data_IF_831725638530
#
_entry.id   IF_831725638530
#
_cell.length_a   1.000
_cell.length_b   1.000
_cell.length_c   1.000
_cell.angle_alpha   90.00
_cell.angle_beta   90.00
_cell.angle_gamma   90.00
#
_symmetry.space_group_name_H-M   'P 1'
#
loop_
_entity.id
_entity.type
_entity.pdbx_description
1 polymer ?
#
# COMPACT_ATOMS: atom_id res chain seq x y z
N UNK A 1 -18.22 -17.64 16.31
CA UNK A 1 -19.34 -18.99 15.88
C UNK A 1 -19.40 -19.33 14.37
N UNK A 2 -19.96 -18.08 13.79
CA UNK A 2 -20.07 -18.82 11.73
C UNK A 2 -18.45 -19.67 11.59
N UNK A 3 -17.19 -18.43 11.78
CA UNK A 3 -15.98 -19.06 11.64
C UNK A 3 -15.66 -20.27 11.86
N UNK A 4 -16.01 -21.10 12.65
CA UNK A 4 -15.67 -22.67 13.36
C UNK A 4 -16.63 -23.77 13.07
N UNK A 5 -18.20 -23.15 11.55
CA UNK A 5 -18.65 -24.50 11.10
C UNK A 5 -18.06 -24.79 9.37
N UNK A 6 -17.21 -23.79 9.24
CA UNK A 6 -16.97 -24.48 8.04
C UNK A 6 -15.42 -25.18 8.11
N UNK A 7 -15.01 -24.80 8.76
CA UNK A 7 -14.07 -25.72 8.91
C UNK A 7 -13.98 -27.30 9.12
N UNK A 8 -15.26 -27.71 8.88
CA UNK A 8 -15.33 -29.21 8.71
C UNK A 8 -16.04 -29.86 7.71
N UNK A 9 -16.25 -29.12 6.96
CA UNK A 9 -16.66 -29.52 5.93
C UNK A 9 -16.02 -30.34 4.49
N UNK A 10 -14.93 -29.78 4.61
CA UNK A 10 -13.47 -30.31 4.30
C UNK A 10 -12.80 -31.57 5.00
N UNK A 11 -13.30 -32.82 4.74
CA UNK A 11 -12.10 -33.90 5.19
C UNK A 11 -10.68 -33.57 4.96
N UNK A 12 -9.62 -34.04 5.88
CA UNK A 12 -8.39 -34.09 5.33
C UNK A 12 -7.99 -33.91 4.41
N UNK A 13 -8.44 -35.33 3.69
CA UNK A 13 -8.56 -35.59 2.01
C UNK A 13 -8.43 -34.54 1.04
N UNK A 14 -9.78 -33.72 1.19
CA UNK A 14 -9.94 -32.47 0.63
C UNK A 14 -9.08 -31.38 0.42
N UNK A 15 -8.93 -31.20 1.58
CA UNK A 15 -7.81 -29.97 2.27
C UNK A 15 -6.36 -30.33 1.21
N UNK A 16 -6.04 -31.39 1.77
CA UNK A 16 -4.65 -32.06 0.70
C UNK A 16 -4.72 -31.28 -0.71
N UNK A 17 -5.91 -32.15 -1.15
CA UNK A 17 -6.27 -32.36 -2.90
C UNK A 17 -6.19 -30.96 -3.44
N UNK A 18 -6.74 -29.85 -2.35
CA UNK A 18 -7.57 -28.82 -2.63
C UNK A 18 -6.35 -27.46 -2.48
N UNK A 19 -5.38 -27.39 -1.67
CA UNK A 19 -4.15 -26.64 -2.23
C UNK A 19 -3.56 -27.37 -2.63
N UNK A 20 -2.76 -28.45 -3.59
CA UNK A 20 -2.32 -29.07 -4.63
C UNK A 20 -2.44 -28.55 -5.86
N UNK A 21 -3.81 -28.68 -6.17
CA UNK A 21 -4.60 -27.97 -6.93
C UNK A 21 -4.08 -26.93 -7.55
N UNK A 22 -4.44 -26.29 -6.30
CA UNK A 22 -4.36 -24.19 -6.07
C UNK A 22 -3.01 -23.97 -6.49
N UNK A 23 -1.89 -24.64 -5.73
CA UNK A 23 -0.46 -24.91 -5.97
C UNK A 23 -0.12 -25.30 -7.62
N UNK A 24 -0.56 -26.05 -8.05
CA UNK A 24 -0.05 -26.54 -9.60
C UNK A 24 -0.94 -25.53 -10.39
N UNK A 25 -1.97 -25.22 -10.02
CA UNK A 25 -2.81 -24.14 -10.81
C UNK A 25 -1.97 -22.43 -11.26
N UNK A 26 -1.16 -22.20 -9.70
CA UNK A 26 -0.66 -21.18 -9.62
C UNK A 26 0.12 -21.21 -10.68
N UNK A 27 0.92 -22.28 -10.70
CA UNK A 27 2.21 -22.46 -11.63
C UNK A 27 2.66 -22.73 -12.87
N UNK A 28 1.28 -22.91 -13.38
CA UNK A 28 0.83 -23.49 -14.76
C UNK A 28 -0.06 -22.28 -15.41
N UNK A 29 -1.20 -22.28 -15.01
CA UNK A 29 -2.04 -21.17 -14.88
C UNK A 29 -2.98 -21.98 -16.28
N UNK A 30 -3.07 -23.54 -15.91
CA UNK A 30 -3.70 -24.35 -16.97
C UNK A 30 -4.48 -25.27 -16.29
N UNK A 31 -5.99 -25.74 -16.45
CA UNK A 31 -6.85 -26.40 -15.84
C UNK A 31 -6.56 -27.64 -15.34
N UNK A 32 -6.08 -27.78 -13.68
CA UNK A 32 -5.92 -29.30 -13.44
C UNK A 32 -6.58 -30.10 -13.08
N UNK A 33 -6.19 -31.20 -13.70
CA UNK A 33 -6.58 -32.79 -14.22
C UNK A 33 -6.11 -33.87 -12.93
N UNK A 34 -7.44 -34.77 -12.98
CA UNK A 34 -6.92 -35.59 -11.51
C UNK A 34 -5.86 -36.65 -11.85
N UNK A 35 -5.81 -36.76 -13.09
CA UNK A 35 -4.85 -37.73 -13.38
C UNK A 35 -3.23 -36.66 -13.30
N UNK A 36 -3.01 -35.86 -12.93
CA UNK A 36 -2.13 -34.91 -13.20
C UNK A 36 -1.87 -34.93 -11.44
N UNK A 37 -2.83 -34.54 -10.77
CA UNK A 37 -2.43 -34.62 -9.23
C UNK A 37 -2.33 -35.98 -8.89
N UNK A 38 -2.90 -36.68 -9.08
CA UNK A 38 -2.81 -38.38 -8.69
C UNK A 38 -1.16 -38.24 -8.73
N UNK A 39 -0.95 -38.46 -10.25
CA UNK A 39 0.95 -38.40 -10.35
C UNK A 39 1.99 -38.09 -9.86
N UNK A 40 1.52 -36.50 -9.45
CA UNK A 40 2.49 -35.63 -8.95
C UNK A 40 2.82 -35.66 -7.41
N UNK A 41 1.13 -35.66 -7.26
CA UNK A 41 1.06 -35.50 -5.30
C UNK A 41 0.98 -36.53 -4.65
N UNK A 42 -0.02 -37.70 -4.88
CA UNK A 42 -0.46 -38.84 -4.31
C UNK A 42 -0.29 -39.87 -5.06
N UNK A 43 0.95 -40.62 -4.28
CA UNK A 43 1.48 -42.03 -4.66
C UNK A 43 -0.07 -43.52 -4.64
N UNK A 44 -1.03 -42.89 -3.12
CA UNK A 44 -2.02 -43.72 -2.80
C UNK A 44 -2.87 -43.54 -3.36
N UNK A 45 -3.44 -42.63 -3.89
CA UNK A 45 -4.72 -42.16 -4.62
C UNK A 45 -4.90 -42.36 -6.15
N UNK A 46 -6.25 -43.18 -6.52
CA UNK A 46 -6.53 -43.20 -7.80
C UNK A 46 -7.30 -41.69 -8.75
N UNK A 47 -6.88 -41.96 -9.99
CA UNK A 47 -7.45 -40.17 -10.77
C UNK A 47 -8.82 -40.52 -10.64
N UNK A 48 -9.56 -41.68 -10.52
CA UNK A 48 -11.53 -41.60 -10.19
C UNK A 48 -11.24 -41.03 -8.94
N UNK A 49 -10.82 -41.78 -7.68
CA UNK A 49 -10.67 -41.01 -6.41
C UNK A 49 -10.47 -39.70 -6.23
N UNK A 50 -9.85 -39.12 -7.10
CA UNK A 50 -9.35 -37.50 -6.95
C UNK A 50 -10.60 -37.26 -7.81
N UNK A 51 -10.76 -37.64 -8.98
CA UNK A 51 -11.91 -36.57 -9.86
C UNK A 51 -13.17 -36.35 -8.60
N UNK A 52 -13.47 -37.35 -7.95
CA UNK A 52 -14.95 -37.89 -6.99
C UNK A 52 -15.01 -36.33 -6.35
N UNK A 53 -13.45 -36.28 -5.09
CA UNK A 53 -13.08 -35.35 -4.45
C UNK A 53 -13.44 -33.83 -5.03
N UNK A 54 -12.62 -33.73 -6.54
CA UNK A 54 -12.69 -32.28 -7.46
C UNK A 54 -14.14 -32.10 -7.35
N UNK A 55 -15.17 -32.98 -7.83
CA UNK A 55 -16.57 -32.98 -8.07
C UNK A 55 -17.06 -32.28 -6.66
N UNK A 56 -16.64 -32.86 -5.33
CA UNK A 56 -17.21 -32.47 -4.02
C UNK A 56 -16.81 -31.00 -3.92
N UNK A 57 -15.69 -31.02 -4.10
CA UNK A 57 -14.87 -29.41 -4.03
C UNK A 57 -15.35 -28.00 -5.03
N UNK A 58 -15.84 -29.10 -5.82
CA UNK A 58 -16.71 -27.93 -6.90
C UNK A 58 -18.03 -27.81 -6.59
N UNK A 59 -18.65 -28.61 -5.91
CA UNK A 59 -19.99 -28.60 -5.45
C UNK A 59 -20.07 -27.68 -4.16
N UNK A 60 -18.93 -28.13 -3.26
CA UNK A 60 -19.05 -26.38 -2.07
C UNK A 60 -17.72 -25.36 -3.04
N UNK A 61 -17.86 -24.91 -3.97
CA UNK A 61 -17.44 -23.82 -4.63
C UNK A 61 -16.12 -23.26 -4.44
N UNK A 62 -14.87 -24.37 -3.84
CA UNK A 62 -13.83 -23.99 -3.77
C UNK A 62 -12.90 -24.32 -5.68
N UNK A 63 -13.74 -25.18 -6.39
CA UNK A 63 -13.20 -24.89 -7.63
C UNK A 63 -14.44 -24.77 -8.76
N UNK A 64 -13.91 -24.49 -9.80
CA UNK A 64 -14.87 -24.41 -10.60
C UNK A 64 -14.65 -25.42 -12.32
N UNK A 65 -15.43 -25.51 -13.24
CA UNK A 65 -15.28 -26.00 -14.19
C UNK A 65 -15.09 -25.18 -15.73
N UNK A 66 -14.01 -25.05 -15.99
CA UNK A 66 -14.01 -23.67 -16.78
C UNK A 66 -15.02 -24.16 -18.90
N UNK A 67 -14.90 -25.15 -18.73
CA UNK A 67 -15.39 -26.22 -19.96
C UNK A 67 -15.69 -27.39 -19.60
N UNK A 68 -16.53 -28.44 -20.07
CA UNK A 68 -17.08 -29.98 -19.61
C UNK A 68 -15.98 -30.80 -20.01
N UNK A 69 -14.64 -30.52 -21.01
CA UNK A 69 -13.62 -31.64 -21.11
C UNK A 69 -12.56 -30.91 -20.21
N UNK A 70 -12.37 -29.73 -19.61
CA UNK A 70 -11.42 -29.01 -18.89
C UNK A 70 -10.96 -29.70 -17.55
N UNK A 71 -10.05 -29.61 -16.49
CA UNK A 71 -9.51 -29.68 -15.75
C UNK A 71 -10.66 -28.75 -14.73
N UNK A 72 -10.05 -28.57 -13.45
CA UNK A 72 -10.63 -27.37 -12.38
C UNK A 72 -9.67 -26.10 -12.37
N UNK A 73 -10.27 -25.19 -11.98
CA UNK A 73 -9.55 -24.00 -11.73
C UNK A 73 -10.09 -23.70 -10.20
N UNK A 74 -9.15 -23.10 -9.57
CA UNK A 74 -9.86 -22.60 -8.20
C UNK A 74 -10.55 -21.28 -8.47
N UNK A 75 -11.64 -21.50 -7.54
CA UNK A 75 -12.70 -20.14 -7.32
C UNK A 75 -11.85 -18.89 -6.43
N UNK A 76 -12.20 -17.77 -5.77
CA UNK A 76 -11.98 -16.60 -4.92
C UNK A 76 -12.13 -17.72 -3.77
N UNK A 77 -12.83 -18.13 -3.68
CA UNK A 77 -12.92 -19.28 -2.67
C UNK A 77 -12.18 -19.97 -2.03
N UNK A 78 -11.38 -20.98 -3.38
CA UNK A 78 -10.32 -21.27 -3.05
C UNK A 78 -9.24 -20.84 -2.71
N UNK A 79 -8.86 -19.51 -3.71
CA UNK A 79 -7.89 -18.90 -3.11
C UNK A 79 -7.55 -18.44 -1.61
N UNK A 80 -9.05 -18.12 -1.22
CA UNK A 80 -9.21 -17.88 0.17
C UNK A 80 -8.62 -19.11 1.46
N UNK A 81 -9.29 -20.06 1.04
CA UNK A 81 -8.73 -21.13 1.43
C UNK A 81 -7.31 -21.38 1.50
N UNK A 82 -6.49 -21.22 0.62
CA UNK A 82 -5.43 -21.68 0.15
C UNK A 82 -4.67 -20.71 1.05
N UNK A 83 -4.89 -18.74 1.16
CA UNK A 83 -3.81 -18.48 1.28
C UNK A 83 -4.08 -18.25 3.38
N UNK A 84 -5.63 -19.10 3.57
CA UNK A 84 -5.66 -18.97 4.79
C UNK A 84 -4.90 -20.24 5.91
N UNK A 85 -4.32 -20.95 4.85
CA UNK A 85 -3.59 -22.60 5.11
C UNK A 85 -2.26 -22.70 4.55
N UNK A 86 -2.09 -21.36 3.94
CA UNK A 86 -0.39 -21.73 3.40
C UNK A 86 0.63 -21.89 4.64
N UNK A 87 1.63 -22.95 4.82
CA UNK A 87 2.61 -22.88 6.13
C UNK A 87 3.49 -21.06 5.49
N UNK A 88 3.75 -20.80 6.56
CA UNK A 88 4.64 -19.62 6.97
C UNK A 88 6.10 -20.41 6.09
N UNK A 89 6.06 -19.69 4.80
CA UNK A 89 7.57 -19.85 3.91
C UNK A 89 8.57 -19.12 4.15
N UNK A 90 9.92 -20.07 5.02
CA UNK A 90 11.19 -19.43 4.64
C UNK A 90 11.21 -18.45 3.28
N UNK A 91 11.80 -17.16 3.52
CA UNK A 91 11.69 -16.18 2.31
C UNK A 91 13.13 -17.08 2.09
N UNK A 92 13.28 -17.27 0.50
CA UNK A 92 14.72 -17.68 -0.17
C UNK A 92 15.51 -16.48 0.33
N UNK A 93 16.63 -17.42 0.87
CA UNK A 93 18.03 -16.16 1.39
C UNK A 93 18.01 -15.67 0.33
N UNK A 94 18.41 -15.57 -0.69
CA UNK A 94 18.27 -14.05 -1.85
C UNK A 94 17.45 -13.00 -1.96
N UNK A 95 16.34 -13.58 -1.96
CA UNK A 95 15.44 -11.94 -1.90
C UNK A 95 15.21 -11.39 -0.86
N UNK A 96 15.32 -11.80 0.45
CA UNK A 96 16.00 -10.89 1.55
C UNK A 96 17.15 -10.34 1.62
N UNK A 97 18.14 -11.10 1.03
CA UNK A 97 19.43 -10.28 1.22
C UNK A 97 19.23 -8.86 -0.07
N UNK A 98 18.49 -9.01 -1.17
CA UNK A 98 18.43 -8.30 -2.02
C UNK A 98 17.82 -6.80 -1.39
N UNK A 99 16.67 -7.46 -0.78
CA UNK A 99 15.90 -6.39 -0.02
C UNK A 99 16.95 -5.47 0.98
N UNK A 100 17.78 -6.24 1.67
CA UNK A 100 18.73 -5.46 2.72
C UNK A 100 20.00 -4.67 2.24
N UNK A 101 20.01 -5.53 1.26
CA UNK A 101 21.49 -4.96 0.40
C UNK A 101 21.48 -3.63 -0.10
N UNK A 102 20.31 -3.55 -1.08
CA UNK A 102 20.10 -2.03 -1.54
C UNK A 102 19.51 -1.20 -0.30
N UNK A 103 19.27 -1.59 0.71
CA UNK A 103 18.94 -0.58 1.41
C UNK A 103 20.20 -0.15 2.72
N UNK A 104 20.94 -0.85 2.92
CA UNK A 104 21.98 -0.54 3.85
C UNK A 104 23.06 0.61 3.24
N UNK A 105 23.21 0.69 2.29
CA UNK A 105 24.29 1.68 1.61
C UNK A 105 23.64 2.99 0.88
N UNK A 106 22.64 2.93 0.51
CA UNK A 106 22.65 4.05 -0.74
C UNK A 106 20.75 4.75 -0.14
N UNK A 107 20.34 4.40 0.62
CA UNK A 107 19.09 5.24 1.63
C UNK A 107 19.11 5.86 2.83
N UNK A 108 20.22 5.48 3.68
CA UNK A 108 19.97 6.14 4.66
C UNK A 108 19.86 7.22 5.12
N UNK A 109 20.04 8.12 4.27
CA UNK A 109 20.00 10.04 4.11
C UNK A 109 19.32 10.46 3.37
N UNK A 110 18.56 9.31 2.57
CA UNK A 110 17.67 10.20 1.43
C UNK A 110 16.41 10.84 1.74
N UNK A 111 15.49 11.30 1.23
CA UNK A 111 14.26 11.80 1.14
C UNK A 111 13.67 10.87 1.81
N UNK A 112 12.38 10.92 2.71
CA UNK A 112 11.28 10.09 2.42
C UNK A 112 10.61 9.50 1.49
N UNK A 113 10.49 10.24 0.80
CA UNK A 113 9.91 10.17 -0.67
C UNK A 113 10.49 8.87 -1.52
N UNK A 114 11.73 9.60 -1.85
CA UNK A 114 12.58 8.42 -2.35
C UNK A 114 12.98 7.09 -1.94
N UNK A 115 13.27 6.70 -0.34
CA UNK A 115 12.56 5.51 0.20
C UNK A 115 11.77 4.70 -0.15
N UNK A 116 10.14 5.22 -0.20
CA UNK A 116 9.05 4.88 -0.66
C UNK A 116 9.19 5.03 -2.10
N UNK A 117 9.22 5.62 -2.99
CA UNK A 117 9.49 5.55 -4.93
C UNK A 117 10.56 3.92 -4.78
N UNK A 118 11.91 4.09 -4.05
CA UNK A 118 12.32 2.72 -4.10
C UNK A 118 11.32 1.27 -3.59
N UNK A 119 11.20 1.75 -2.41
CA UNK A 119 10.50 0.34 -1.69
C UNK A 119 9.41 -0.04 -3.31
N UNK A 120 8.54 1.05 -3.93
CA UNK A 120 7.54 0.87 -4.57
C UNK A 120 8.12 0.06 -6.25
N UNK A 121 9.15 0.32 -6.27
CA UNK A 121 9.96 -0.36 -7.13
C UNK A 121 10.75 -2.09 -6.85
N UNK A 122 11.21 -1.90 -5.68
CA UNK A 122 11.56 -3.40 -5.40
C UNK A 122 10.30 -4.15 -5.50
N UNK A 123 9.26 -4.02 -4.59
CA UNK A 123 8.12 -4.41 -4.73
C UNK A 123 7.27 -5.03 -5.82
N UNK A 124 7.47 -3.89 -7.04
CA UNK A 124 6.81 -4.22 -8.51
C UNK A 124 7.73 -5.37 -8.81
N UNK A 125 9.70 -5.02 -9.08
CA UNK A 125 10.70 -5.85 -9.71
C UNK A 125 10.72 -7.30 -9.18
N UNK A 126 10.67 -7.26 -7.75
CA UNK A 126 10.93 -8.86 -7.08
C UNK A 126 9.53 -9.70 -7.20
N UNK A 127 8.56 -9.08 -7.59
CA UNK A 127 6.82 -9.89 -7.85
C UNK A 127 6.46 -10.03 -8.60
N UNK A 128 7.33 -9.12 -9.92
CA UNK A 128 6.60 -9.34 -11.09
C UNK A 128 5.41 -9.00 -10.85
N UNK A 129 4.49 -7.82 -10.39
CA UNK A 129 3.68 -7.21 -10.12
C UNK A 129 3.32 -6.12 -9.80
N UNK A 130 2.26 -5.49 -9.88
CA UNK A 130 2.14 -3.76 -9.80
C UNK A 130 2.35 -3.34 -8.01
N UNK A 131 3.43 -2.94 -7.94
CA UNK A 131 4.15 -2.62 -6.30
C UNK A 131 3.05 -0.79 -6.32
N UNK A 132 2.43 -0.97 -5.10
CA UNK A 132 1.71 0.03 -4.75
C UNK A 132 2.27 0.80 -3.18
N UNK A 133 2.60 1.89 -2.90
CA UNK A 133 3.05 2.51 -1.83
C UNK A 133 1.96 4.29 -1.70
N UNK A 134 1.38 3.77 -0.43
CA UNK A 134 0.76 4.84 -0.01
C UNK A 134 1.86 5.54 0.82
N UNK A 135 1.93 7.18 0.63
CA UNK A 135 2.70 8.31 1.61
C UNK A 135 1.73 8.64 2.67
N UNK A 136 2.84 8.96 3.70
CA UNK A 136 1.51 9.59 4.87
C UNK A 136 1.25 10.81 4.12
N UNK A 137 0.06 11.09 4.54
CA UNK A 137 -0.67 12.16 4.43
C UNK A 137 0.09 13.58 5.12
N UNK A 138 0.34 14.53 4.67
CA UNK A 138 0.94 15.46 4.95
C UNK A 138 0.44 16.14 6.13
N UNK A 139 -0.87 16.17 5.93
CA UNK A 139 -1.80 17.30 7.64
C UNK A 139 -1.49 16.00 9.25
N UNK A 140 -1.04 15.02 8.93
CA UNK A 140 -0.93 13.95 10.02
C UNK A 140 0.67 13.97 10.57
N UNK A 141 1.47 14.50 9.73
CA UNK A 141 2.78 14.59 9.39
C UNK A 141 3.08 15.43 10.97
N UNK A 142 4.65 15.47 11.60
CA UNK A 142 4.92 16.55 12.95
C UNK A 142 5.97 17.67 12.58
N UNK A 143 5.15 18.59 12.69
CA UNK A 143 6.21 19.43 12.02
C UNK A 143 7.51 19.97 12.83
N UNK A 144 8.79 20.00 11.35
CA UNK A 144 10.03 20.50 11.90
C UNK A 144 10.66 21.84 12.14
N UNK A 145 10.52 22.69 10.85
CA UNK A 145 10.68 23.48 10.17
C UNK A 145 10.14 24.41 9.26
N UNK A 146 9.65 25.88 9.33
CA UNK A 146 9.48 26.40 8.25
C UNK A 146 10.11 27.66 7.89
N UNK A 147 10.18 27.76 6.56
CA UNK A 147 11.55 29.22 6.06
C UNK A 147 10.10 29.54 4.95
N UNK A 148 10.57 30.97 5.19
CA UNK A 148 9.61 31.97 4.16
C UNK A 148 10.51 32.39 3.69
N UNK A 149 10.76 32.78 2.23
CA UNK A 149 12.16 33.25 1.31
C UNK A 149 11.37 34.26 0.42
N UNK A 150 11.62 35.57 0.10
CA UNK A 150 10.77 36.76 -0.53
C UNK A 150 11.42 36.08 -2.01
N UNK A 151 10.52 36.00 -3.25
CA UNK A 151 11.15 35.37 -4.38
C UNK A 151 11.05 36.52 -5.31
N UNK A 152 9.90 37.20 -4.86
CA UNK A 152 9.00 38.54 -5.60
C UNK A 152 8.58 39.87 -5.05
N UNK A 153 8.25 41.10 -5.65
CA UNK A 153 7.52 41.96 -4.96
C UNK A 153 6.15 41.48 -3.91
N UNK A 154 5.59 40.30 -4.31
CA UNK A 154 4.60 40.51 -4.01
C UNK A 154 4.73 38.64 -3.58
N UNK A 155 5.11 38.12 -3.43
CA UNK A 155 5.58 36.56 -3.41
C UNK A 155 6.46 36.03 -2.59
N UNK A 156 6.36 35.07 -1.71
CA UNK A 156 7.46 34.49 -0.99
C UNK A 156 7.17 32.68 -1.39
N UNK A 157 8.52 32.26 -1.43
CA UNK A 157 8.27 30.76 -1.26
C UNK A 157 8.52 30.59 0.38
N UNK A 158 7.28 29.73 0.22
CA UNK A 158 7.20 28.67 1.82
C UNK A 158 8.17 27.51 1.48
N UNK A 159 9.29 26.91 2.36
CA UNK A 159 9.73 26.17 2.27
C UNK A 159 9.25 25.21 3.55
N UNK A 160 8.74 24.05 3.99
CA UNK A 160 8.36 23.50 4.63
C UNK A 160 9.04 22.25 5.00
N UNK A 161 9.61 21.63 5.96
CA UNK A 161 10.11 20.21 6.18
C UNK A 161 9.55 19.90 7.30
N UNK A 162 9.18 18.28 7.45
CA UNK A 162 8.37 17.24 8.58
C UNK A 162 9.78 16.73 9.05
N UNK A 163 9.52 16.44 10.59
CA UNK A 163 9.98 15.88 11.38
C UNK A 163 10.72 14.28 10.37
N UNK A 164 9.81 14.06 9.15
CA UNK A 164 10.44 12.72 8.61
C UNK A 164 11.39 13.54 7.55
N UNK A 165 11.35 14.69 6.97
CA UNK A 165 12.35 15.16 5.99
C UNK A 165 11.44 15.13 4.79
N UNK A 166 10.48 14.96 4.78
CA UNK A 166 9.29 15.29 3.76
C UNK A 166 9.40 17.08 3.46
N UNK A 167 9.92 17.30 2.27
CA UNK A 167 10.37 18.91 1.88
C UNK A 167 8.68 18.96 1.29
N UNK A 168 7.80 20.36 1.48
CA UNK A 168 7.19 20.90 0.95
C UNK A 168 7.18 22.14 0.62
N UNK A 169 7.14 23.13 -0.75
CA UNK A 169 7.47 24.42 -1.22
C UNK A 169 6.34 24.72 -1.91
N UNK A 170 5.95 25.74 -1.94
CA UNK A 170 4.70 26.65 -2.61
C UNK A 170 5.33 28.28 -2.57
N UNK A 171 4.80 29.03 -4.05
CA UNK A 171 4.82 30.17 -3.96
C UNK A 171 3.59 30.80 -3.47
N UNK A 172 3.74 31.63 -2.34
CA UNK A 172 2.46 32.06 -1.65
C UNK A 172 2.82 33.91 -2.01
N UNK A 173 1.11 34.25 -2.43
CA UNK A 173 1.06 35.50 -2.38
C UNK A 173 1.87 36.25 -0.94
N UNK A 174 2.10 37.56 -1.03
CA UNK A 174 2.35 38.59 0.15
C UNK A 174 2.23 39.70 0.17
N UNK A 175 2.20 40.40 0.91
CA UNK A 175 2.29 42.27 0.57
C UNK A 175 3.08 42.28 0.38
N UNK A 176 2.96 43.73 -0.43
CA UNK A 176 4.36 44.17 -0.32
C UNK A 176 5.35 44.76 0.48
N UNK A 177 4.76 45.58 1.41
CA UNK A 177 5.32 45.52 2.59
C UNK A 177 6.17 44.36 3.37
N UNK A 178 5.86 43.35 2.98
CA UNK A 178 6.61 42.14 3.97
C UNK A 178 8.05 42.14 3.17
N UNK A 179 8.97 42.62 4.59
CA UNK A 179 10.65 42.16 3.55
C UNK A 179 11.00 41.21 3.97
N UNK A 180 12.12 40.87 3.91
CA UNK A 180 12.96 39.45 3.94
C UNK A 180 12.90 39.63 5.95
N UNK A 181 12.71 40.62 6.07
CA UNK A 181 13.20 40.19 8.22
C UNK A 181 11.99 39.86 8.08
N UNK A 182 10.96 40.75 8.07
CA UNK A 182 8.76 40.25 8.43
C UNK A 182 9.13 38.36 8.34
N UNK A 183 9.61 38.02 7.21
CA UNK A 183 9.47 36.99 6.78
C UNK A 183 10.02 35.87 7.51
N UNK A 184 10.89 36.53 7.88
CA UNK A 184 12.16 35.45 8.48
C UNK A 184 11.34 35.46 10.31
N UNK A 185 11.29 36.91 11.28
CA UNK A 185 10.98 36.85 12.06
C UNK A 185 9.81 35.70 12.25
N UNK A 186 8.80 35.92 11.00
CA UNK A 186 7.70 34.92 11.17
C UNK A 186 8.14 33.07 11.26
N UNK A 187 8.50 32.89 10.41
CA UNK A 187 9.64 31.83 10.36
C UNK A 187 10.50 31.26 11.34
N UNK A 188 10.78 32.05 12.91
CA UNK A 188 11.42 32.15 14.17
C UNK A 188 10.57 31.32 15.00
N UNK A 189 8.93 32.89 14.64
CA UNK A 189 7.94 32.48 15.80
C UNK A 189 7.26 30.97 15.51
N UNK A 190 6.78 30.90 14.32
CA UNK A 190 6.77 29.46 13.92
C UNK A 190 7.35 28.14 14.35
N UNK A 191 8.80 28.35 14.24
CA UNK A 191 9.47 27.35 14.33
C UNK A 191 9.43 27.00 15.72
N UNK A 192 9.48 28.14 16.72
CA UNK A 192 9.55 28.00 18.24
C UNK A 192 8.32 27.70 18.86
N UNK A 193 7.23 27.69 17.82
CA UNK A 193 5.93 27.79 18.86
C UNK A 193 5.51 26.65 18.79
N UNK A 194 5.58 25.91 17.30
CA UNK A 194 5.06 24.39 16.50
C UNK A 194 5.72 23.28 16.29
N UNK A 195 7.03 23.34 16.68
CA UNK A 195 7.73 22.48 16.74
C UNK A 195 7.46 20.90 17.24
N UNK A 196 7.85 19.97 16.81
CA UNK A 196 7.01 18.71 16.75
C UNK A 196 5.48 18.30 17.28
N UNK A 197 4.72 19.23 16.67
CA UNK A 197 3.19 19.70 16.63
C UNK A 197 2.44 18.76 15.21
N UNK A 198 1.33 17.92 15.42
CA UNK A 198 0.89 18.01 14.02
C UNK A 198 0.43 18.78 13.13
N UNK A 199 0.24 18.84 12.18
CA UNK A 199 0.25 20.21 10.94
C UNK A 199 -1.13 20.18 10.90
N UNK A 200 -2.16 19.16 11.14
CA UNK A 200 -3.21 19.43 11.62
C UNK A 200 -3.78 20.12 12.24
N UNK A 201 -3.42 19.72 13.64
CA UNK A 201 -3.45 20.76 14.86
C UNK A 201 -3.07 21.69 14.47
N UNK A 202 -1.93 22.28 14.44
CA UNK A 202 -1.49 23.49 14.25
C UNK A 202 -2.22 23.95 13.05
N UNK A 203 -2.85 23.93 11.69
CA UNK A 203 -3.75 24.12 11.54
C UNK A 203 -5.29 24.74 12.16
N UNK A 204 -5.20 23.76 12.83
CA UNK A 204 -6.77 24.15 13.77
C UNK A 204 -6.15 25.53 15.15
N UNK A 205 -5.29 25.21 15.50
CA UNK A 205 -4.21 26.45 16.67
C UNK A 205 -4.72 27.67 16.13
N UNK A 206 -3.65 27.71 15.01
CA UNK A 206 -3.59 28.87 14.09
C UNK A 206 -5.12 29.46 13.91
N UNK A 207 -6.08 29.04 13.03
CA UNK A 207 -7.82 28.91 13.08
C UNK A 207 -8.41 29.71 14.93
N UNK A 208 -8.08 28.95 15.53
CA UNK A 208 -8.84 29.18 16.89
C UNK A 208 -8.28 30.40 17.27
N UNK A 209 -6.83 30.61 17.76
CA UNK A 209 -6.08 31.90 17.61
C UNK A 209 -6.73 33.06 17.10
N UNK A 210 -6.62 32.83 15.32
CA UNK A 210 -7.01 33.75 14.67
C UNK A 210 -8.27 34.53 15.11
N UNK A 211 -9.11 33.53 15.69
CA UNK A 211 -10.60 34.20 15.86
C UNK A 211 -10.80 34.47 17.01
N UNK A 212 -10.07 34.22 18.21
CA UNK A 212 -10.42 34.20 19.72
C UNK A 212 -9.60 35.01 20.67
N UNK A 213 -8.39 35.43 19.44
CA UNK A 213 -7.56 36.23 21.02
C UNK A 213 -7.01 37.57 20.05
N UNK A 214 -8.21 38.15 19.18
CA UNK A 214 -8.00 39.75 18.62
C UNK A 214 -8.02 40.89 19.21
N UNK A 215 -8.03 40.76 20.60
CA UNK A 215 -7.40 41.78 21.48
C UNK A 215 -6.18 41.91 22.08
N UNK A 216 -5.44 41.07 21.96
CA UNK A 216 -4.00 40.78 22.63
C UNK A 216 -3.20 40.56 21.39
N UNK A 217 -3.26 40.51 20.05
CA UNK A 217 -2.14 39.70 19.07
C UNK A 217 -1.08 40.54 18.49
N UNK A 218 -0.12 40.83 19.13
CA UNK A 218 1.41 41.25 18.10
C UNK A 218 0.85 41.36 16.75
N UNK A 219 1.32 42.27 15.87
CA UNK A 219 1.22 41.99 14.33
C UNK A 219 1.91 41.15 13.74
N UNK A 220 2.95 40.64 14.37
CA UNK A 220 4.06 39.54 13.71
C UNK A 220 2.88 38.18 13.80
N UNK A 221 2.33 37.92 15.01
CA UNK A 221 1.42 36.69 15.37
C UNK A 221 0.15 37.03 14.15
N UNK A 222 -0.50 38.07 13.93
CA UNK A 222 -1.41 38.24 12.71
C UNK A 222 -1.00 37.80 11.55
N UNK A 223 0.12 38.48 11.27
CA UNK A 223 1.00 38.19 9.99
C UNK A 223 1.17 36.32 9.39
N UNK A 224 2.22 35.97 10.48
CA UNK A 224 1.87 34.58 10.65
C UNK A 224 1.00 33.50 10.51
N UNK A 225 -0.63 33.92 11.09
CA UNK A 225 -1.43 33.47 10.61
C UNK A 225 -1.85 33.31 9.60
N UNK A 226 -1.60 34.48 8.77
CA UNK A 226 -2.01 34.63 7.33
C UNK A 226 -1.21 33.80 6.50
N UNK A 227 -0.14 34.03 6.78
CA UNK A 227 1.04 33.18 5.80
C UNK A 227 1.05 31.72 6.11
N UNK A 228 0.87 31.17 7.27
CA UNK A 228 0.31 29.85 7.47
C UNK A 228 -1.13 29.19 7.02
N UNK A 229 -2.13 30.06 6.95
CA UNK A 229 -3.30 29.53 6.36
C UNK A 229 -2.99 29.83 4.78
N UNK A 230 -2.65 30.76 3.77
CA UNK A 230 -2.29 30.37 2.97
C UNK A 230 -1.54 29.82 2.02
N UNK A 231 -0.31 28.92 3.12
CA UNK A 231 0.20 27.54 2.81
C UNK A 231 -0.26 26.44 2.36
N UNK A 232 -1.26 26.49 3.73
CA UNK A 232 -2.27 25.59 4.16
C UNK A 232 -3.67 25.50 3.82
N UNK A 233 -3.81 26.12 2.82
CA UNK A 233 -5.24 26.80 2.97
C UNK A 233 -5.92 25.96 1.24
N UNK A 234 -4.70 25.63 0.58
CA UNK A 234 -5.54 25.27 -0.66
C UNK A 234 -6.28 24.22 -0.19
N UNK A 235 -7.60 24.18 -0.94
CA UNK A 235 -8.93 23.60 -0.78
C UNK A 235 -8.48 21.93 -0.31
N UNK A 236 -8.51 21.42 0.60
CA UNK A 236 -8.24 20.09 0.95
C UNK A 236 -9.33 18.96 0.76
N UNK A 237 -9.57 19.18 -0.83
CA UNK A 237 -10.66 18.31 -0.87
C UNK A 237 -9.75 17.46 -1.62
N UNK A 238 -9.71 15.70 -1.15
CA UNK A 238 -9.25 15.17 -2.33
C UNK A 238 -8.12 15.48 -3.11
N UNK A 239 -7.06 15.33 -2.11
CA UNK A 239 -5.78 14.81 -1.98
C UNK A 239 -5.58 13.99 -1.38
N UNK A 240 -6.20 13.10 -1.84
CA UNK A 240 -5.57 11.42 -1.01
C UNK A 240 -4.16 11.57 -1.02
N UNK A 241 -3.88 10.65 -0.25
CA UNK A 241 -2.92 10.08 0.31
C UNK A 241 -2.20 9.66 -1.18
N UNK A 242 -0.82 10.39 -1.29
CA UNK A 242 -0.02 10.23 -2.40
C UNK A 242 0.79 8.88 -2.57
N UNK A 243 -0.44 8.60 -3.84
CA UNK A 243 -0.02 6.80 -4.40
C UNK A 243 1.24 7.05 -5.17
N UNK A 244 2.38 6.12 -5.05
CA UNK A 244 3.52 5.94 -5.59
C UNK A 244 2.46 4.43 -6.28
N UNK A 245 2.82 4.41 -7.75
CA UNK A 245 1.97 3.37 -8.74
C UNK A 245 3.79 2.55 -9.30
N UNK A 246 3.82 1.63 -9.27
CA UNK A 246 5.10 0.98 -10.72
C UNK A 246 4.47 -0.59 -10.89
N UNK A 247 5.27 -0.86 -11.88
CA UNK A 247 4.94 -2.04 -12.89
C UNK A 247 3.20 -2.48 -13.24
N UNK A 248 2.44 -1.14 -13.36
CA UNK A 248 1.54 -1.65 -14.23
C UNK A 248 1.90 -2.56 -16.01
N UNK A 249 3.14 -2.15 -16.26
CA UNK A 249 3.46 -3.01 -17.68
C UNK A 249 3.42 -4.37 -17.41
N UNK A 250 3.51 -5.19 -15.85
CA UNK A 250 3.72 -6.46 -15.52
C UNK A 250 2.91 -7.41 -15.77
N UNK A 251 1.89 -6.97 -15.91
CA UNK A 251 0.30 -6.98 -16.01
C UNK A 251 0.07 -7.79 -17.49
N UNK A 252 0.77 -7.16 -18.46
CA UNK A 252 0.88 -7.85 -19.91
C UNK A 252 1.95 -9.31 -19.99
N UNK A 253 2.63 -9.41 -19.04
CA UNK A 253 3.31 -10.68 -19.43
C UNK A 253 2.62 -12.03 -18.77
N UNK A 254 1.64 -11.48 -17.78
CA UNK A 254 0.86 -12.57 -17.30
C UNK A 254 -0.31 -13.52 -18.14
N UNK A 255 -0.09 -14.47 -18.31
CA UNK A 255 -1.03 -15.89 -19.38
C UNK A 255 -2.78 -14.83 -19.37
N UNK A 256 -3.01 -15.27 -18.35
CA UNK A 256 -4.55 -14.91 -18.29
C UNK A 256 -4.84 -13.11 -18.82
N UNK A 257 -3.94 -12.66 -18.76
CA UNK A 257 -4.09 -10.98 -19.71
C UNK A 257 -3.35 -11.26 -21.49
N UNK A 258 -2.94 -12.03 -21.51
CA UNK A 258 -2.12 -12.10 -22.89
C UNK A 258 -3.66 -12.53 -24.21
N UNK A 259 -4.66 -13.03 -24.01
CA UNK A 259 -5.56 -13.35 -24.24
C UNK A 259 -6.94 -12.36 -24.07
N UNK A 260 -7.05 -11.76 -23.39
CA UNK A 260 -8.30 -11.04 -23.05
C UNK A 260 -7.79 -9.18 -22.68
N UNK A 261 -8.61 -8.82 -23.80
CA UNK A 261 -8.66 -7.68 -23.60
C UNK A 261 -9.36 -6.90 -22.96
N UNK A 262 -10.48 -7.35 -22.81
CA UNK A 262 -11.47 -7.00 -22.06
C UNK A 262 -10.66 -7.06 -20.47
N UNK A 263 -9.81 -7.69 -20.13
CA UNK A 263 -10.22 -7.96 -18.21
C UNK A 263 -8.42 -7.33 -18.53
N UNK A 264 -7.71 -6.68 -19.45
CA UNK A 264 -6.66 -5.66 -19.91
C UNK A 264 -7.27 -4.48 -19.33
N UNK A 265 -8.50 -3.98 -20.24
CA UNK A 265 -9.29 -2.90 -20.33
C UNK A 265 -9.53 -2.54 -17.98
N UNK A 266 -10.47 -3.56 -18.20
CA UNK A 266 -10.70 -3.63 -16.82
C UNK A 266 -9.67 -3.30 -15.43
N UNK A 267 -8.93 -4.08 -15.49
CA UNK A 267 -7.65 -3.92 -15.09
C UNK A 267 -7.03 -2.21 -15.10
N UNK A 268 -6.49 -1.33 -16.54
CA UNK A 268 -6.22 -0.68 -16.08
C UNK A 268 -6.95 0.78 -15.68
N UNK A 269 -8.26 0.56 -15.86
CA UNK A 269 -9.39 1.35 -15.48
C UNK A 269 -9.02 1.40 -13.55
N UNK A 270 -8.81 0.05 -13.38
CA UNK A 270 -8.70 -0.03 -11.76
C UNK A 270 -7.58 0.79 -11.45
N UNK A 271 -6.56 0.62 -12.06
CA UNK A 271 -5.09 1.62 -11.70
C UNK A 271 -5.10 2.97 -12.30
N UNK A 272 -5.96 3.34 -13.28
CA UNK A 272 -6.05 4.35 -13.61
C UNK A 272 -6.72 5.34 -12.37
N UNK A 273 -7.25 5.10 -11.87
CA UNK A 273 -8.51 5.50 -11.01
C UNK A 273 -7.62 5.66 -9.05
N UNK A 274 -6.69 5.75 -9.56
CA UNK A 274 -5.87 6.27 -8.01
C UNK A 274 -6.90 6.21 -6.86
N UNK A 275 -8.27 7.09 -6.70
CA UNK A 275 -8.58 7.24 -5.77
C UNK A 275 -9.36 6.32 -5.28
N UNK A 276 -9.49 5.26 -6.04
CA UNK A 276 -9.75 3.74 -5.71
C UNK A 276 -9.08 3.29 -5.21
N UNK A 277 -7.76 2.87 -5.74
CA UNK A 277 -6.85 2.26 -5.14
C UNK A 277 -6.49 3.15 -3.63
N UNK A 278 -6.19 4.04 -3.34
CA UNK A 278 -5.67 5.11 -1.84
C UNK A 278 -7.20 4.57 -1.07
N UNK A 279 -8.41 4.58 -1.46
CA UNK A 279 -9.49 4.23 -1.04
C UNK A 279 -9.32 2.58 0.20
N UNK A 280 -9.00 1.71 -1.14
CA UNK A 280 -8.92 0.59 -0.55
C UNK A 280 -7.42 -0.07 -0.05
N UNK A 281 -6.37 0.83 -0.05
CA UNK A 281 -5.04 1.29 0.91
C UNK A 281 -5.59 2.25 2.12
N UNK A 282 -6.65 2.78 2.76
CA UNK A 282 -6.79 3.58 3.57
C UNK A 282 -7.17 2.26 4.66
N UNK A 283 -8.36 1.62 3.66
CA UNK A 283 -9.24 0.44 4.46
C UNK A 283 -8.24 -0.43 5.19
N UNK A 284 -7.19 -0.96 4.60
CA UNK A 284 -5.80 -1.62 5.37
C UNK A 284 -4.51 -1.26 5.81
N UNK A 285 -5.29 0.51 5.89
CA UNK A 285 -4.30 0.94 7.08
C UNK A 285 -5.16 0.90 8.72
N UNK A 286 -6.07 0.77 8.77
CA UNK A 286 -7.34 0.47 10.09
C UNK A 286 -6.85 -1.04 10.79
N UNK A 287 -6.49 -2.17 9.32
CA UNK A 287 -6.37 -3.10 10.34
C UNK A 287 -4.64 -3.59 10.82
N UNK A 288 -4.73 -4.07 11.51
CA UNK A 288 -3.92 -4.83 12.36
C UNK A 288 -2.70 -6.03 11.72
N UNK A 289 -1.45 -6.30 11.21
CA UNK A 289 -1.17 -7.36 9.91
C UNK A 289 -1.42 -6.78 8.66
N UNK A 290 -1.27 -8.08 8.08
CA UNK A 290 -1.33 -8.05 6.79
C UNK A 290 -2.70 -8.77 6.20
N UNK A 291 -3.08 -7.60 5.43
CA UNK A 291 -4.46 -7.58 4.63
C UNK A 291 -4.20 -8.50 3.40
N UNK A 292 -4.99 -9.05 2.59
CA UNK A 292 -5.03 -10.09 1.70
C UNK A 292 -6.53 -9.71 0.81
N UNK A 293 -6.58 -9.01 0.19
CA UNK A 293 -8.16 -9.18 -0.47
C UNK A 293 -8.08 -9.38 -2.44
N UNK A 294 -9.08 -10.60 -1.87
CA UNK A 294 -9.31 -11.92 -3.26
C UNK A 294 -10.40 -11.57 -3.92
N UNK A 295 -10.34 -11.04 -5.26
CA UNK A 295 -11.19 -11.12 -6.13
C UNK A 295 -12.44 -10.14 -5.48
N UNK A 296 -13.77 -11.29 -5.22
CA UNK A 296 -14.96 -11.19 -5.21
C UNK A 296 -14.71 -10.24 -3.54
N UNK A 297 -14.35 -10.36 -2.78
CA UNK A 297 -13.93 -9.34 -1.75
C UNK A 297 -13.73 -8.41 -1.34
N UNK A 298 -13.37 -8.16 -2.80
CA UNK A 298 -12.95 -6.06 -2.99
C UNK A 298 -14.81 -5.83 -3.23
N UNK A 299 -14.96 -4.88 -2.77
CA UNK A 299 -16.36 -3.58 -2.74
C UNK A 299 -16.20 -3.02 -4.04
N UNK A 300 -15.04 -3.11 -4.98
CA UNK A 300 -14.77 -2.43 -6.21
C UNK A 300 -14.81 -3.04 -7.42
N UNK A 301 -15.84 -3.16 -8.03
CA UNK A 301 -16.40 -3.98 -9.65
C UNK A 301 -15.06 -4.32 -10.30
N UNK A 302 -14.26 -2.87 -10.68
CA UNK A 302 -13.05 -3.19 -11.04
C UNK A 302 -11.84 -4.16 -11.07
N UNK A 303 -11.72 -4.26 -9.48
CA UNK A 303 -10.98 -4.83 -8.83
C UNK A 303 -11.44 -6.41 -8.66
N UNK A 304 -12.50 -6.86 -8.94
CA UNK A 304 -12.66 -8.42 -8.76
C UNK A 304 -12.01 -8.92 -9.63
N UNK A 305 -11.45 -8.83 -10.81
CA UNK A 305 -10.26 -9.67 -11.32
C UNK A 305 -8.67 -10.13 -10.99
N UNK A 306 -8.59 -9.11 -9.71
CA UNK A 306 -7.58 -9.17 -9.06
C UNK A 306 -7.62 -9.73 -7.31
N UNK A 307 -6.04 -9.69 -6.80
CA UNK A 307 -5.91 -9.46 -5.89
C UNK A 307 -4.71 -8.27 -5.38
N UNK A 308 -5.02 -8.07 -4.26
CA UNK A 308 -4.03 -6.91 -3.14
C UNK A 308 -3.36 -7.58 -1.92
N UNK A 309 -2.35 -7.40 -2.04
CA UNK A 309 -1.71 -7.90 -0.86
C UNK A 309 -0.47 -6.76 0.08
N UNK A 310 -1.28 -6.57 1.17
CA UNK A 310 -1.12 -4.98 1.99
C UNK A 310 -0.33 -5.47 3.05
N UNK A 311 0.83 -4.45 3.34
CA UNK A 311 0.87 -4.57 4.63
C UNK A 311 1.63 -3.22 4.87
N UNK A 312 1.19 -3.08 6.36
CA UNK A 312 1.41 -1.50 7.33
C UNK A 312 2.79 -1.66 7.33
N UNK A 313 3.48 -0.36 7.12
CA UNK A 313 5.00 0.50 7.68
C UNK A 313 4.74 1.42 8.68
N UNK A 314 5.63 1.45 9.54
CA UNK A 314 5.58 1.77 11.02
C UNK A 314 6.78 3.48 10.82
N UNK A 315 5.98 4.24 11.76
CA UNK A 315 6.91 5.48 12.21
C UNK A 315 6.90 5.31 13.62
N UNK A 316 7.52 5.07 14.27
CA UNK A 316 7.21 4.49 16.14
C UNK A 316 6.21 4.12 16.32
N UNK A 317 5.30 4.11 17.13
CA UNK A 317 4.10 3.42 17.61
C UNK A 317 2.88 3.74 16.32
N UNK A 318 3.12 4.66 15.60
CA UNK A 318 1.75 4.83 14.89
C UNK A 318 2.15 4.01 13.05
N UNK A 319 1.30 4.14 12.20
CA UNK A 319 1.15 3.48 11.31
C UNK A 319 1.43 4.14 10.22
N UNK A 320 2.17 4.81 9.59
CA UNK A 320 2.23 5.60 8.76
C UNK A 320 1.99 5.50 7.44
N UNK A 321 1.59 4.48 7.05
CA UNK A 321 0.72 4.55 5.19
C UNK A 321 0.90 2.32 4.82
N UNK A 322 0.27 2.42 3.96
CA UNK A 322 0.13 0.93 3.34
C UNK A 322 1.14 0.96 2.41
N UNK A 323 1.98 -0.16 2.21
CA UNK A 323 2.72 -0.54 1.27
C UNK A 323 1.94 -2.16 0.67
N UNK A 324 1.88 -2.09 -0.46
CA UNK A 324 0.83 -3.68 -1.60
C UNK A 324 1.27 -3.81 -2.77
N UNK A 325 1.22 -5.15 -2.95
CA UNK A 325 1.02 -5.71 -4.20
C UNK A 325 -0.11 -5.62 -4.93
N UNK A 326 -0.12 -5.45 -6.18
CA UNK A 326 -1.82 -5.51 -6.89
C UNK A 326 -1.53 -6.24 -8.16
N UNK A 327 -2.20 -7.21 -8.22
CA UNK A 327 -2.03 -8.57 -9.49
C UNK A 327 -2.94 -9.49 -9.46
N UNK A 328 -3.12 -10.20 -10.20
CA UNK A 328 -4.44 -11.22 -11.05
C UNK A 328 -4.08 -11.80 -9.95
N UNK A 329 -5.64 -12.84 -9.78
CA UNK A 329 -5.48 -13.99 -8.84
C UNK A 329 -4.94 -14.82 -8.21
N UNK A 330 -4.20 -15.41 -9.80
CA UNK A 330 -3.28 -16.52 -9.82
C UNK A 330 -1.65 -15.21 -9.18
N UNK A 331 -1.64 -15.72 -8.26
CA UNK A 331 -0.34 -15.73 -8.02
C UNK A 331 0.31 -16.29 -7.08
N UNK A 332 1.85 -16.09 -6.73
CA UNK A 332 2.27 -17.05 -5.60
C UNK A 332 2.34 -16.15 -4.46
N UNK A 333 1.12 -16.56 -3.74
CA UNK A 333 0.88 -15.92 -2.48
C UNK A 333 1.78 -15.53 -1.36
N UNK A 334 2.39 -17.11 -1.39
CA UNK A 334 3.25 -17.56 -0.67
C UNK A 334 4.80 -16.27 -0.80
N UNK A 335 5.30 -16.74 -1.87
CA UNK A 335 6.39 -15.71 -2.34
C UNK A 335 5.67 -13.80 -2.11
N UNK A 336 4.51 -13.22 -2.40
CA UNK A 336 4.20 -12.10 -2.67
C UNK A 336 4.24 -11.67 -0.94
N UNK A 337 3.44 -12.45 -0.64
CA UNK A 337 3.38 -12.58 0.98
C UNK A 337 4.93 -11.87 1.89
N UNK A 338 5.71 -12.62 1.62
CA UNK A 338 7.02 -12.80 2.12
C UNK A 338 7.36 -11.30 1.75
N UNK A 339 7.62 -11.16 0.49
CA UNK A 339 7.91 -9.86 -0.22
C UNK A 339 7.62 -8.54 0.39
N UNK A 340 6.17 -8.70 0.59
CA UNK A 340 6.05 -7.41 0.94
C UNK A 340 5.71 -7.02 2.59
N UNK A 341 5.60 -8.01 3.11
CA UNK A 341 6.20 -8.51 4.71
C UNK A 341 7.83 -7.88 5.54
N UNK A 342 8.67 -8.28 4.42
CA UNK A 342 10.00 -7.72 4.24
C UNK A 342 10.44 -6.40 4.18
N UNK A 343 9.52 -6.17 2.78
CA UNK A 343 9.90 -4.62 2.47
C UNK A 343 9.18 -3.55 3.33
N UNK A 344 7.82 -3.69 3.87
CA UNK A 344 7.25 -3.08 4.81
C UNK A 344 8.04 -3.02 6.31
N UNK A 345 8.61 -3.92 6.74
CA UNK A 345 9.80 -4.10 8.06
C UNK A 345 11.09 -3.17 7.87
N UNK A 346 11.28 -3.67 6.79
CA UNK A 346 12.93 -2.81 6.26
C UNK A 346 12.38 -0.98 6.18
N UNK A 347 11.31 -0.69 5.81
CA UNK A 347 11.48 0.54 5.49
C UNK A 347 10.97 0.94 7.02
N UNK A 348 10.20 0.35 7.71
CA UNK A 348 9.57 0.66 9.13
C UNK A 348 11.26 0.91 10.21
N UNK A 349 11.56 0.13 9.73
CA UNK A 349 13.11 0.28 10.39
C UNK A 349 14.12 1.32 10.05
N UNK A 350 13.96 1.98 9.02
CA UNK A 350 14.82 2.83 8.83
C UNK A 350 14.08 3.90 9.21
N UNK A 351 13.02 4.05 8.87
CA UNK A 351 12.08 5.27 9.18
C UNK A 351 11.96 5.43 11.10
N UNK A 352 12.16 4.37 11.55
CA UNK A 352 12.42 3.95 13.04
C UNK A 352 13.81 4.50 13.72
N UNK A 353 14.83 4.47 12.56
CA UNK A 353 16.69 4.46 12.82
C UNK A 353 16.44 6.06 12.96
N UNK A 354 16.10 6.61 11.72
CA UNK A 354 15.83 8.40 11.06
C UNK A 354 15.44 9.04 12.61
N UNK A 355 13.92 8.26 13.19
CA UNK A 355 13.76 9.08 14.21
C UNK A 355 15.02 9.45 15.76
N UNK A 356 15.30 8.52 15.52
CA UNK A 356 16.64 7.91 16.65
C UNK A 356 17.92 9.29 16.29
N UNK A 357 18.07 9.82 15.27
CA UNK A 357 18.77 10.91 14.97
C UNK A 357 18.83 12.14 15.04
N UNK A 358 17.00 12.36 14.70
CA UNK A 358 16.68 13.89 14.99
C UNK A 358 16.34 14.01 16.22
#
# INVERSE_FOLDING_TARGET
MARSIEKNQLGERGKAILMEIISDYIATAEPVGSRAIAKKHFENLSPATIRNVMSDLEDLGYLRQPHASAGRVPTDKGYRYFVDHIPPGPLAADESGIIREYYDQELKDQPLEEVLESACNILSKTSNQTGLVMIPSFSHMLFKHIEFVKVGKNEALAVFISELGVLQNKIIPVEEDFSQEKLTSISNYLNGEFKNKPIKWIRSEILRRAKFEKEHYDQLMKKAVELWTTTFDDHDKDKDADLLVNGIVNFFDQPEFSADLEAIKVLFKAVEEKSKLVKLLDLCLEHDGMTIIIGEESEEKEMRGCSLIAQNYRLGDEKAGTMAIFGPKRMDYQKMIAIVNDTAKTVTKLLSERKKRS
#
